data_IF_548047105638
#
_entry.id   IF_548047105638
#
_cell.length_a   1.000
_cell.length_b   1.000
_cell.length_c   1.000
_cell.angle_alpha   90.00
_cell.angle_beta   90.00
_cell.angle_gamma   90.00
#
_symmetry.space_group_name_H-M   'P 1'
#
loop_
_entity.id
_entity.type
_entity.pdbx_description
1 polymer ?
#
# COMPACT_ATOMS: atom_id res chain seq x y z
N UNK A 1 -5.35 11.02 17.47
CA UNK A 1 -4.64 11.57 18.78
C UNK A 1 -5.81 11.47 19.55
N UNK A 2 -4.94 11.18 21.24
CA UNK A 2 -6.24 11.56 22.23
C UNK A 2 -5.96 12.57 23.32
N UNK A 3 -5.36 13.27 23.07
CA UNK A 3 -5.30 14.70 23.57
C UNK A 3 -5.82 15.48 22.76
N UNK A 4 -6.78 16.51 23.39
CA UNK A 4 -7.28 17.69 22.84
C UNK A 4 -6.19 18.96 22.67
N UNK A 5 -6.34 19.91 20.99
CA UNK A 5 -5.47 20.64 20.71
C UNK A 5 -5.39 21.97 21.63
N UNK A 6 -3.99 22.69 21.59
CA UNK A 6 -4.19 23.43 22.72
C UNK A 6 -4.91 24.71 22.21
N UNK A 7 -5.82 25.83 22.96
CA UNK A 7 -6.39 27.05 22.94
C UNK A 7 -5.32 28.37 22.71
N UNK A 8 -4.03 27.84 22.96
CA UNK A 8 -3.40 29.02 22.98
C UNK A 8 -2.66 29.90 21.63
N UNK A 9 -3.89 30.98 21.41
CA UNK A 9 -3.72 31.83 20.08
C UNK A 9 -4.44 31.27 19.29
N UNK A 10 -5.50 30.47 19.63
CA UNK A 10 -6.92 30.23 18.07
C UNK A 10 -7.11 31.48 18.02
N UNK A 11 -7.57 32.57 18.75
CA UNK A 11 -8.19 33.85 18.30
C UNK A 11 -7.20 34.30 17.09
N UNK A 12 -6.01 34.32 17.86
CA UNK A 12 -4.83 34.84 16.30
C UNK A 12 -4.95 34.07 15.18
N UNK A 13 -5.07 32.79 15.27
CA UNK A 13 -4.79 31.62 14.31
C UNK A 13 -5.88 31.47 13.43
N UNK A 14 -6.98 31.25 14.02
CA UNK A 14 -8.62 31.26 13.02
C UNK A 14 -9.12 31.94 12.67
N UNK A 15 -10.36 31.94 11.72
CA UNK A 15 -11.07 32.97 11.56
C UNK A 15 -12.34 32.86 12.60
N UNK A 16 -12.97 33.86 13.09
CA UNK A 16 -13.69 34.23 13.80
C UNK A 16 -14.90 33.03 13.37
N UNK A 17 -15.71 33.27 11.83
CA UNK A 17 -16.24 32.39 11.63
C UNK A 17 -16.15 30.91 11.55
N UNK A 18 -14.86 30.61 11.61
CA UNK A 18 -14.46 29.06 11.70
C UNK A 18 -14.47 28.75 13.28
N UNK A 19 -14.20 29.54 13.38
CA UNK A 19 -13.96 28.98 15.23
C UNK A 19 -15.43 29.28 15.64
N UNK A 20 -16.67 29.68 15.58
CA UNK A 20 -17.79 29.69 15.43
C UNK A 20 -18.60 28.25 15.15
N UNK A 21 -18.78 28.02 13.80
CA UNK A 21 -18.77 26.81 13.43
C UNK A 21 -18.30 25.28 14.00
N UNK A 22 -16.80 25.56 14.69
CA UNK A 22 -16.12 24.80 15.19
C UNK A 22 -17.02 24.30 16.89
N UNK A 23 -17.00 25.56 17.84
CA UNK A 23 -17.55 25.48 18.71
C UNK A 23 -19.36 25.27 18.65
N UNK A 24 -19.77 25.59 17.81
CA UNK A 24 -21.37 25.86 17.89
C UNK A 24 -21.79 24.53 17.15
N UNK A 25 -21.44 24.23 15.99
CA UNK A 25 -21.68 23.22 14.52
C UNK A 25 -20.57 21.66 14.68
N UNK A 26 -19.97 21.89 15.19
CA UNK A 26 -18.86 20.92 15.40
C UNK A 26 -18.13 20.17 14.55
N UNK A 27 -18.03 21.39 13.45
CA UNK A 27 -17.10 21.31 12.43
C UNK A 27 -15.83 20.76 12.74
N UNK A 28 -15.65 19.91 11.22
CA UNK A 28 -13.81 19.33 11.58
C UNK A 28 -13.34 19.46 10.20
N UNK A 29 -11.94 19.14 10.13
CA UNK A 29 -11.09 19.71 9.20
C UNK A 29 -10.22 18.02 9.38
N UNK A 30 -9.98 17.60 10.31
CA UNK A 30 -8.83 16.24 10.48
C UNK A 30 -9.65 15.36 10.56
N UNK A 31 -10.42 15.01 9.44
CA UNK A 31 -11.74 13.59 9.52
C UNK A 31 -11.08 12.27 9.87
N UNK A 32 -9.92 12.04 9.90
CA UNK A 32 -8.85 10.92 10.75
C UNK A 32 -8.58 10.85 11.92
N UNK A 33 -8.96 12.03 12.60
CA UNK A 33 -8.94 11.70 13.73
C UNK A 33 -10.37 11.50 14.61
N UNK A 34 -9.79 10.88 15.71
CA UNK A 34 -11.36 9.79 16.41
C UNK A 34 -11.91 11.27 17.39
N UNK A 35 -10.76 11.86 17.78
CA UNK A 35 -11.14 13.16 18.96
C UNK A 35 -11.86 14.19 18.43
N UNK A 36 -12.91 14.51 19.38
CA UNK A 36 -14.04 15.12 19.08
C UNK A 36 -14.19 16.30 20.07
N UNK A 37 -14.09 17.77 20.14
CA UNK A 37 -14.54 19.10 20.96
C UNK A 37 -15.90 18.25 21.32
N UNK A 38 -16.45 17.94 22.52
CA UNK A 38 -17.93 18.01 23.06
C UNK A 38 -18.80 19.10 22.46
N UNK A 39 -20.34 18.98 21.78
CA UNK A 39 -21.05 20.14 21.78
C UNK A 39 -21.51 20.37 22.71
N UNK A 40 -20.86 21.77 23.93
CA UNK A 40 -21.44 22.12 25.24
C UNK A 40 -22.78 23.33 25.38
N UNK A 41 -23.39 23.56 23.52
CA UNK A 41 -24.45 24.40 23.48
C UNK A 41 -23.89 25.68 23.45
N UNK A 42 -24.43 26.56 22.23
CA UNK A 42 -24.23 28.30 22.23
C UNK A 42 -24.30 29.09 23.23
N UNK A 43 -24.86 28.73 24.77
CA UNK A 43 -25.30 29.53 25.16
C UNK A 43 -24.03 29.73 26.33
N UNK A 44 -23.11 28.58 26.30
CA UNK A 44 -21.76 27.92 26.86
C UNK A 44 -20.60 28.32 25.85
N UNK A 45 -20.73 28.17 25.20
CA UNK A 45 -19.60 28.35 24.04
C UNK A 45 -19.31 29.53 23.23
N UNK A 46 -20.46 30.05 22.88
CA UNK A 46 -20.80 31.33 21.85
C UNK A 46 -20.00 32.84 21.58
N UNK A 47 -19.62 33.12 23.16
CA UNK A 47 -19.10 33.88 23.43
C UNK A 47 -17.47 34.19 23.13
N UNK A 48 -16.99 32.90 23.41
CA UNK A 48 -16.11 32.63 23.55
C UNK A 48 -14.89 33.02 22.04
N UNK A 49 -15.68 32.90 21.19
CA UNK A 49 -15.44 33.59 19.79
C UNK A 49 -14.89 35.06 20.15
N UNK A 50 -15.68 35.79 20.26
CA UNK A 50 -15.54 37.16 20.58
C UNK A 50 -14.05 37.22 21.64
N UNK A 51 -14.36 36.78 22.51
CA UNK A 51 -13.06 36.62 23.78
C UNK A 51 -12.02 35.95 23.60
N UNK A 52 -11.70 35.02 22.54
CA UNK A 52 -10.49 34.41 21.80
C UNK A 52 -9.98 35.50 20.49
N UNK A 53 -11.18 36.35 19.83
CA UNK A 53 -10.54 37.12 19.14
C UNK A 53 -9.72 38.37 19.57
N UNK A 54 -10.58 39.05 21.06
CA UNK A 54 -9.93 40.17 21.92
C UNK A 54 -8.12 39.86 22.53
N UNK A 55 -8.47 38.83 22.54
CA UNK A 55 -7.13 38.38 23.67
C UNK A 55 -5.94 37.83 23.10
N UNK A 56 -6.24 37.42 21.94
CA UNK A 56 -5.21 36.36 21.14
C UNK A 56 -4.89 37.02 20.17
N UNK A 57 -3.65 37.83 20.83
CA UNK A 57 -2.70 38.81 19.68
C UNK A 57 -1.40 38.49 19.17
N UNK A 58 -0.97 38.69 18.12
CA UNK A 58 0.38 38.27 17.48
C UNK A 58 1.01 39.17 16.87
N UNK A 59 2.04 39.53 16.03
CA UNK A 59 3.15 40.75 15.99
C UNK A 59 2.36 40.95 14.95
N UNK A 60 1.98 42.27 14.12
CA UNK A 60 1.51 42.97 13.11
C UNK A 60 1.85 42.35 11.81
N UNK A 61 1.63 41.71 10.53
CA UNK A 61 1.90 41.69 9.11
C UNK A 61 1.80 42.63 8.55
N UNK A 62 3.07 42.62 7.93
CA UNK A 62 2.77 43.78 6.63
C UNK A 62 2.55 42.76 5.69
N UNK A 63 1.52 42.87 4.66
CA UNK A 63 1.54 42.15 3.29
C UNK A 63 1.66 42.78 2.04
N UNK A 64 3.03 42.02 1.39
CA UNK A 64 3.11 42.66 0.23
C UNK A 64 2.34 43.25 -0.85
N UNK A 65 2.56 44.20 -1.60
CA UNK A 65 1.72 44.47 -2.96
C UNK A 65 1.71 43.59 -3.82
N UNK A 66 0.64 43.01 -4.47
CA UNK A 66 0.66 42.54 -5.72
C UNK A 66 0.60 42.72 -7.12
N UNK A 67 1.97 43.15 -7.10
CA UNK A 67 1.50 44.16 -8.39
C UNK A 67 1.32 42.96 -9.94
N UNK A 68 1.45 41.78 -10.10
CA UNK A 68 1.01 40.91 -10.98
C UNK A 68 0.14 39.69 -10.50
N UNK A 69 -1.11 39.41 -10.17
CA UNK A 69 -1.71 39.04 -9.05
C UNK A 69 -2.08 37.03 -10.24
N UNK A 70 -2.06 37.40 -12.08
CA UNK A 70 -1.07 35.95 -12.13
C UNK A 70 -0.10 35.51 -12.36
N UNK A 71 0.93 36.04 -12.23
CA UNK A 71 2.00 35.64 -11.71
C UNK A 71 2.33 35.31 -10.39
N UNK A 72 1.95 36.07 -9.10
CA UNK A 72 1.99 35.58 -8.10
C UNK A 72 0.88 33.97 -7.99
N UNK A 73 -0.02 33.94 -8.58
CA UNK A 73 -0.66 32.75 -8.40
C UNK A 73 0.08 31.72 -9.38
N UNK A 74 0.93 31.80 -10.26
CA UNK A 74 1.60 31.14 -10.97
C UNK A 74 2.46 30.99 -10.11
N UNK A 75 3.60 31.48 -9.34
CA UNK A 75 4.62 31.10 -8.04
C UNK A 75 3.79 30.38 -7.18
N UNK A 76 2.18 30.67 -6.59
CA UNK A 76 2.11 29.78 -5.45
C UNK A 76 1.53 28.34 -6.31
N UNK A 77 1.26 28.07 -7.60
CA UNK A 77 0.94 26.73 -8.05
C UNK A 77 2.39 26.00 -8.35
N UNK A 78 3.49 26.71 -8.55
CA UNK A 78 4.77 26.21 -8.69
C UNK A 78 5.39 25.69 -7.22
N UNK A 79 5.21 26.48 -6.18
CA UNK A 79 5.73 26.37 -4.98
C UNK A 79 4.84 25.13 -4.82
N UNK A 80 3.98 24.60 -4.64
CA UNK A 80 2.88 23.48 -4.30
C UNK A 80 3.14 22.78 -4.65
N UNK A 81 3.65 22.53 -5.89
CA UNK A 81 3.98 21.09 -6.53
C UNK A 81 5.61 20.51 -6.60
N UNK A 82 5.59 19.27 -7.58
CA UNK A 82 6.45 18.91 -6.76
C UNK A 82 7.90 19.37 -7.28
N UNK A 83 8.51 20.56 -8.13
CA UNK A 83 9.15 21.14 -8.15
C UNK A 83 9.57 22.79 -7.55
N UNK A 84 8.54 22.99 -6.85
CA UNK A 84 8.89 23.90 -5.94
C UNK A 84 8.64 23.71 -4.15
N UNK A 85 8.57 23.70 -3.32
CA UNK A 85 8.17 23.18 -1.82
C UNK A 85 7.75 22.10 -1.53
N UNK A 86 6.64 21.50 -2.90
CA UNK A 86 6.28 19.75 -2.70
C UNK A 86 5.05 19.83 -1.44
N UNK A 87 4.71 20.73 -1.31
CA UNK A 87 3.53 20.57 -0.21
C UNK A 87 2.91 19.76 -0.31
N UNK A 88 2.69 19.64 -1.64
CA UNK A 88 1.40 18.33 -2.08
C UNK A 88 2.06 16.64 -1.56
N UNK A 89 3.35 16.87 -1.09
CA UNK A 89 3.78 15.45 -1.01
C UNK A 89 3.45 15.19 0.91
N UNK A 90 3.15 15.69 1.45
CA UNK A 90 2.22 15.91 2.66
C UNK A 90 0.82 15.66 2.68
N UNK A 91 0.88 17.02 2.17
CA UNK A 91 -0.69 17.46 2.31
C UNK A 91 -1.69 17.07 1.34
N UNK A 92 -3.04 16.97 1.05
CA UNK A 92 -4.00 16.39 0.58
C UNK A 92 -4.52 18.12 -0.18
N UNK A 93 -5.26 17.74 -1.15
CA UNK A 93 -5.35 19.22 -1.86
C UNK A 93 -6.87 18.55 -2.84
N UNK A 94 -7.83 19.35 -2.39
CA UNK A 94 -9.34 19.23 -3.16
C UNK A 94 -9.67 17.96 -3.15
N UNK A 95 -9.89 17.39 -2.16
CA UNK A 95 -10.00 15.69 -1.96
C UNK A 95 -9.23 15.03 -2.92
N UNK A 96 -7.86 15.20 -3.47
CA UNK A 96 -6.91 14.26 -3.83
C UNK A 96 -6.03 14.33 -2.55
N UNK A 97 -6.03 12.59 -2.75
CA UNK A 97 -4.81 12.27 -1.21
C UNK A 97 -3.10 12.86 -1.92
N UNK A 98 -2.37 13.01 -1.12
CA UNK A 98 -1.10 13.26 -1.11
C UNK A 98 -0.11 11.84 -1.09
N UNK A 99 1.02 11.91 -1.75
CA UNK A 99 1.93 10.41 -1.82
C UNK A 99 2.42 10.34 -0.30
N UNK A 100 2.51 11.23 0.49
CA UNK A 100 2.59 10.84 1.75
C UNK A 100 2.41 10.72 3.04
N UNK A 101 2.47 11.75 4.08
CA UNK A 101 1.42 11.03 5.41
C UNK A 101 -0.14 12.16 5.55
N UNK A 102 -0.62 12.02 4.49
CA UNK A 102 -2.20 12.27 4.71
C UNK A 102 -2.78 13.68 5.35
N UNK A 103 -2.28 14.38 5.57
CA UNK A 103 -2.01 15.60 6.19
C UNK A 103 -3.24 16.45 5.58
N UNK A 104 -4.02 17.64 6.71
CA UNK A 104 -4.98 18.37 5.97
C UNK A 104 -5.15 18.56 4.92
N UNK A 105 -6.72 18.83 4.44
CA UNK A 105 -6.70 19.36 2.88
C UNK A 105 -6.40 20.66 2.59
N UNK A 106 -4.94 21.28 2.30
CA UNK A 106 -5.09 22.61 2.32
C UNK A 106 -5.33 23.92 1.27
N UNK A 107 -6.54 23.00 0.27
CA UNK A 107 -7.30 23.60 -0.67
C UNK A 107 -8.27 24.51 0.30
N UNK A 108 -8.45 24.32 1.74
CA UNK A 108 -9.68 24.55 2.50
C UNK A 108 -8.97 26.09 3.44
N UNK A 109 -7.72 26.51 3.46
CA UNK A 109 -6.87 26.97 4.56
C UNK A 109 -7.02 28.08 4.89
N UNK A 110 -7.65 28.63 3.63
CA UNK A 110 -8.41 30.28 3.86
C UNK A 110 -9.35 30.28 4.31
N UNK A 111 -10.52 29.26 3.67
CA UNK A 111 -11.59 29.34 4.69
C UNK A 111 -11.58 29.37 6.48
N UNK A 112 -10.23 28.69 6.80
CA UNK A 112 -9.94 28.46 8.12
C UNK A 112 -9.28 29.37 9.10
N UNK A 113 -7.90 29.68 8.44
CA UNK A 113 -6.37 30.49 9.21
C UNK A 113 -6.88 32.20 8.50
N UNK A 114 -6.27 33.06 9.74
CA UNK A 114 -6.26 34.07 9.46
C UNK A 114 -4.78 34.75 8.52
N UNK A 115 -4.94 35.20 7.16
CA UNK A 115 -4.25 35.50 6.44
C UNK A 115 -2.43 36.04 7.43
N UNK A 116 -2.63 36.40 8.58
CA UNK A 116 -1.22 37.06 9.51
C UNK A 116 -0.89 36.14 9.82
N UNK A 117 -1.45 34.92 10.03
CA UNK A 117 -1.07 33.81 11.18
C UNK A 117 -0.54 32.85 10.17
N UNK A 118 -1.04 32.94 8.87
CA UNK A 118 -0.71 31.88 7.88
C UNK A 118 0.65 32.58 7.39
N UNK A 119 1.12 33.90 7.10
CA UNK A 119 2.25 34.55 6.76
C UNK A 119 3.21 34.02 8.15
N UNK A 120 2.68 34.46 9.34
CA UNK A 120 3.76 34.25 10.37
C UNK A 120 4.20 32.70 10.75
N UNK A 121 3.46 31.63 10.12
CA UNK A 121 3.61 30.45 10.46
C UNK A 121 4.42 29.78 9.28
N UNK A 122 4.07 30.28 7.88
CA UNK A 122 5.19 29.56 6.64
C UNK A 122 6.75 30.26 7.29
N UNK A 123 6.65 31.35 7.83
CA UNK A 123 8.32 32.01 7.52
C UNK A 123 9.13 30.62 9.45
N UNK A 124 7.86 30.64 10.33
CA UNK A 124 8.71 29.24 11.01
C UNK A 124 7.37 28.43 11.94
N UNK A 125 7.37 27.61 11.07
CA UNK A 125 5.97 26.77 12.23
C UNK A 125 6.78 26.15 13.16
N UNK A 126 7.87 25.90 13.84
CA UNK A 126 8.08 25.10 14.70
C UNK A 126 8.51 26.03 15.94
N UNK A 127 7.34 27.39 15.40
CA UNK A 127 7.53 28.72 16.19
C UNK A 127 6.37 27.84 17.34
N UNK A 128 5.40 27.76 16.28
CA UNK A 128 3.83 27.08 17.22
C UNK A 128 3.57 26.46 17.53
N UNK A 129 4.29 25.06 16.92
CA UNK A 129 4.50 23.73 16.82
C UNK A 129 5.80 23.12 17.33
N UNK A 130 6.80 22.77 18.27
CA UNK A 130 7.87 22.32 18.36
C UNK A 130 8.33 21.21 17.53
N UNK A 131 7.16 20.15 17.78
CA UNK A 131 7.11 18.40 17.01
C UNK A 131 6.58 18.50 15.73
N UNK A 132 6.36 19.80 15.15
CA UNK A 132 5.90 19.81 13.49
C UNK A 132 6.51 18.93 12.15
N UNK A 133 6.35 18.31 11.66
CA UNK A 133 6.71 17.59 10.89
C UNK A 133 7.05 18.80 9.73
N UNK A 134 6.57 19.55 9.16
CA UNK A 134 6.53 20.70 8.30
C UNK A 134 7.65 20.85 7.90
N UNK A 135 8.84 20.96 7.18
CA UNK A 135 9.84 21.79 7.21
C UNK A 135 10.10 23.38 7.45
N UNK A 136 11.24 23.30 7.61
CA UNK A 136 11.44 25.32 7.36
C UNK A 136 11.84 25.31 5.49
N UNK A 137 10.94 26.11 4.90
CA UNK A 137 11.17 26.53 4.01
C UNK A 137 12.05 28.45 3.71
N UNK A 138 11.88 28.28 4.73
CA UNK A 138 12.36 30.17 4.74
C UNK A 138 13.24 29.85 5.86
N UNK A 139 14.37 29.10 6.22
CA UNK A 139 15.65 29.20 7.23
C UNK A 139 16.08 30.52 7.58
N UNK A 140 16.11 31.36 8.65
CA UNK A 140 17.08 32.18 8.85
C UNK A 140 16.11 33.07 7.58
N UNK A 141 14.85 33.52 7.70
CA UNK A 141 14.08 34.26 6.76
C UNK A 141 14.37 34.31 5.15
N UNK A 142 15.24 33.24 4.59
CA UNK A 142 15.31 33.36 3.27
C UNK A 142 15.14 32.23 2.90
N UNK A 143 14.20 31.93 1.61
CA UNK A 143 13.69 31.11 0.75
C UNK A 143 15.04 30.25 -0.01
N UNK A 144 14.73 28.85 0.56
CA UNK A 144 15.11 27.80 -0.52
C UNK A 144 14.68 27.45 -1.66
N UNK A 145 13.77 27.67 -2.32
CA UNK A 145 13.54 28.60 -3.75
C UNK A 145 13.49 30.29 -4.15
N UNK A 146 15.33 30.15 -4.24
CA UNK A 146 15.47 31.68 -4.93
C UNK A 146 14.70 32.30 -6.38
N UNK A 147 15.13 31.27 -7.38
CA UNK A 147 14.05 31.27 -8.52
C UNK A 147 12.44 31.58 -8.47
N UNK A 148 12.09 31.42 -7.53
CA UNK A 148 10.82 31.86 -7.67
C UNK A 148 10.24 32.83 -6.90
N UNK A 149 9.59 33.71 -8.00
CA UNK A 149 9.56 35.69 -7.17
C UNK A 149 10.91 36.20 -6.81
N UNK A 150 12.11 35.87 -7.38
CA UNK A 150 13.52 36.48 -7.06
C UNK A 150 14.04 35.76 -5.81
N UNK A 151 13.27 34.95 -4.95
CA UNK A 151 13.64 34.47 -3.54
C UNK A 151 12.79 35.17 -2.33
N UNK A 152 12.02 36.32 -2.98
CA UNK A 152 11.25 37.24 -1.67
C UNK A 152 10.67 36.35 -0.53
N UNK A 153 10.86 36.61 0.28
CA UNK A 153 9.99 35.20 1.47
C UNK A 153 8.60 36.06 1.60
N UNK A 154 8.38 36.88 1.64
CA UNK A 154 6.95 38.11 1.53
C UNK A 154 6.33 37.63 0.54
N UNK A 155 6.60 37.94 -0.79
CA UNK A 155 6.11 37.89 -1.66
C UNK A 155 5.14 36.07 -2.47
N UNK A 156 6.57 35.17 -1.97
CA UNK A 156 6.41 34.08 -1.97
C UNK A 156 5.21 33.67 -1.06
N UNK A 157 5.13 33.54 0.10
CA UNK A 157 4.24 33.52 1.17
C UNK A 157 3.00 33.88 0.87
N UNK A 158 3.09 35.37 -0.16
CA UNK A 158 1.74 35.64 -0.63
C UNK A 158 1.31 35.22 -1.74
N UNK A 159 2.03 34.70 -2.69
CA UNK A 159 1.64 34.21 -4.18
C UNK A 159 1.15 32.01 -3.38
N UNK A 160 1.39 32.00 -2.80
CA UNK A 160 0.83 30.75 -1.77
C UNK A 160 -0.57 30.91 -1.08
N UNK A 161 -0.86 32.28 -0.65
CA UNK A 161 -2.04 32.70 -0.08
C UNK A 161 -2.90 32.77 -1.32
N UNK A 162 -2.75 33.56 -2.53
CA UNK A 162 -3.58 34.14 -3.13
C UNK A 162 -3.57 32.99 -4.19
N UNK A 163 -3.02 31.70 -4.55
CA UNK A 163 -3.29 30.72 -4.94
C UNK A 163 -3.98 29.68 -4.52
N UNK A 164 -4.33 29.79 -3.11
CA UNK A 164 -5.18 29.19 -2.28
C UNK A 164 -6.34 29.66 -1.70
N UNK A 165 -6.43 31.02 -1.88
CA UNK A 165 -7.48 31.95 -2.16
C UNK A 165 -8.43 31.69 -3.06
N UNK A 166 -7.89 30.95 -4.58
CA UNK A 166 -9.11 29.98 -5.05
C UNK A 166 -10.25 29.17 -4.42
N UNK A 167 -9.74 28.38 -3.59
CA UNK A 167 -10.28 27.45 -2.52
C UNK A 167 -10.21 25.94 -3.71
N UNK A 168 -11.60 25.63 -3.73
CA UNK A 168 -11.82 24.08 -4.81
C UNK A 168 -11.53 24.42 -6.14
N UNK A 169 -11.55 25.69 -6.83
CA UNK A 169 -11.30 26.19 -8.05
C UNK A 169 -9.90 26.23 -8.11
N UNK A 170 -8.99 26.49 -7.14
CA UNK A 170 -7.41 25.93 -7.41
C UNK A 170 -6.96 25.23 -8.74
N UNK A 171 -6.21 25.83 -9.51
CA UNK A 171 -5.60 24.65 -10.29
C UNK A 171 -4.83 23.69 -9.67
N UNK A 172 -4.90 22.15 -9.78
CA UNK A 172 -4.64 21.44 -9.26
C UNK A 172 -3.00 21.40 -9.45
N UNK A 173 -2.13 21.59 -8.30
CA UNK A 173 -0.75 22.06 -8.61
C UNK A 173 0.04 20.68 -9.26
N UNK A 174 1.38 20.74 -9.81
CA UNK A 174 1.93 19.50 -10.84
C UNK A 174 2.41 18.75 -10.12
N UNK A 175 2.45 17.21 -9.83
CA UNK A 175 2.21 16.46 -9.30
C UNK A 175 1.77 15.46 -8.30
N UNK A 176 0.52 15.92 -8.36
CA UNK A 176 -0.91 16.24 -7.57
C UNK A 176 -1.62 15.32 -8.83
N UNK A 177 -1.87 13.56 -8.51
CA UNK A 177 -2.29 12.91 -9.66
C UNK A 177 -1.34 12.89 -10.57
N UNK A 178 -0.39 11.97 -10.82
CA UNK A 178 -0.03 11.05 -11.92
C UNK A 178 0.17 9.34 -10.95
N UNK A 179 -0.16 9.29 -9.84
CA UNK A 179 0.48 7.98 -9.34
C UNK A 179 -0.81 6.90 -10.10
N UNK A 180 -0.71 6.66 -10.50
CA UNK A 180 -1.65 5.35 -11.01
C UNK A 180 -1.64 3.97 -9.73
N UNK A 181 -2.75 4.09 -9.24
CA UNK A 181 -2.64 2.23 -8.17
C UNK A 181 -2.68 1.22 -8.97
N UNK A 182 -2.20 1.61 -10.46
CA UNK A 182 -1.79 0.77 -11.32
C UNK A 182 -0.05 -0.15 -11.39
N UNK A 183 0.32 -0.95 -10.68
CA UNK A 183 1.49 -1.82 -10.90
C UNK A 183 2.00 -2.30 -12.62
N UNK A 184 2.31 -1.78 -13.31
CA UNK A 184 2.40 -2.31 -15.05
C UNK A 184 3.76 -3.30 -14.40
N UNK A 185 4.23 -4.14 -15.51
CA UNK A 185 5.35 -5.09 -15.34
C UNK A 185 5.50 -5.05 -17.12
N UNK A 186 6.79 -4.92 -17.23
CA UNK A 186 7.64 -4.53 -18.39
C UNK A 186 8.35 -5.57 -18.50
N UNK A 187 9.90 -5.09 -19.01
CA UNK A 187 11.21 -6.14 -18.91
C UNK A 187 11.42 -6.80 -17.92
N UNK A 188 11.12 -6.20 -16.57
CA UNK A 188 11.42 -7.32 -15.35
C UNK A 188 10.52 -7.69 -14.38
N UNK A 189 10.32 -8.29 -13.29
CA UNK A 189 9.20 -8.93 -12.52
C UNK A 189 9.14 -7.28 -11.61
N UNK A 190 8.00 -7.34 -11.12
CA UNK A 190 7.47 -6.61 -10.63
C UNK A 190 6.30 -6.78 -9.27
N UNK A 191 6.65 -6.26 -7.85
CA UNK A 191 6.53 -7.27 -6.93
C UNK A 191 5.44 -5.60 -6.27
N UNK A 192 4.38 -6.35 -5.76
CA UNK A 192 3.66 -6.09 -4.40
C UNK A 192 3.04 -6.55 -3.10
N UNK A 193 2.67 -5.71 -2.42
CA UNK A 193 2.76 -6.34 -1.02
C UNK A 193 1.78 -6.30 0.22
N UNK A 194 0.66 -7.11 0.51
CA UNK A 194 -0.47 -6.29 1.22
C UNK A 194 -1.54 -7.45 0.98
N UNK A 195 -2.66 -6.72 2.06
CA UNK A 195 -3.55 -7.65 2.11
C UNK A 195 -4.70 -7.52 0.54
N UNK A 196 -5.03 -8.72 0.34
CA UNK A 196 -6.17 -9.10 -0.70
C UNK A 196 -6.02 -10.13 -1.48
N UNK A 197 -5.31 -10.40 -2.76
CA UNK A 197 -5.33 -10.97 -3.69
C UNK A 197 -5.39 -12.55 -3.14
N UNK A 198 -4.03 -12.21 -2.38
CA UNK A 198 -3.37 -13.56 -1.81
C UNK A 198 -4.14 -13.42 -0.29
N UNK A 199 -4.42 -13.20 0.43
CA UNK A 199 -4.89 -12.86 2.12
C UNK A 199 -4.31 -11.70 2.77
N UNK A 200 -4.07 -12.02 4.21
CA UNK A 200 -3.17 -10.76 4.88
C UNK A 200 -2.07 -10.73 4.52
N UNK A 201 -0.75 -11.57 4.14
CA UNK A 201 0.21 -11.14 3.96
C UNK A 201 0.38 -12.15 2.57
N UNK A 202 -0.22 -11.25 1.38
CA UNK A 202 -0.37 -11.42 0.26
C UNK A 202 1.23 -10.44 -0.56
N UNK A 203 2.01 -11.76 -1.45
CA UNK A 203 3.20 -10.79 -2.21
C UNK A 203 2.17 -11.23 -3.66
N UNK A 204 1.99 -10.28 -4.50
CA UNK A 204 1.77 -10.53 -5.81
C UNK A 204 3.03 -9.76 -6.54
N UNK A 205 3.30 -11.02 -7.83
CA UNK A 205 4.66 -11.00 -8.75
C UNK A 205 3.70 -10.94 -10.07
N UNK A 206 3.85 -9.87 -10.96
CA UNK A 206 3.98 -9.77 -12.15
C UNK A 206 5.24 -10.26 -12.99
N UNK A 207 5.13 -11.05 -14.18
CA UNK A 207 6.03 -11.46 -15.19
C UNK A 207 5.72 -10.60 -16.32
N UNK A 208 7.10 -10.44 -16.93
CA UNK A 208 7.46 -9.95 -18.15
C UNK A 208 6.22 -10.46 -19.14
N UNK A 209 6.13 -11.58 -19.12
CA UNK A 209 4.66 -12.44 -20.45
C UNK A 209 3.58 -12.59 -20.47
N UNK A 210 3.66 -11.47 -19.51
CA UNK A 210 2.44 -10.76 -18.83
C UNK A 210 0.90 -11.77 -17.95
N UNK A 211 1.62 -12.86 -17.25
CA UNK A 211 1.31 -13.92 -16.25
C UNK A 211 1.65 -13.20 -15.23
N UNK A 212 0.97 -13.80 -14.07
CA UNK A 212 1.35 -12.98 -12.74
C UNK A 212 0.87 -14.46 -11.95
N UNK A 213 1.40 -13.76 -10.34
CA UNK A 213 0.94 -15.11 -9.72
C UNK A 213 0.51 -14.17 -8.15
N UNK A 214 0.25 -14.81 -7.14
CA UNK A 214 -0.19 -14.07 -5.69
C UNK A 214 0.29 -15.41 -5.12
N UNK A 215 1.31 -15.37 -4.01
CA UNK A 215 1.65 -15.88 -2.76
C UNK A 215 1.12 -14.96 -2.05
N UNK A 216 0.89 -16.46 -0.67
CA UNK A 216 0.86 -16.10 0.66
C UNK A 216 1.46 -16.28 1.52
N UNK A 217 2.13 -15.25 1.89
CA UNK A 217 3.56 -15.85 3.31
C UNK A 217 3.14 -15.64 4.42
N UNK A 218 1.74 -15.87 4.85
CA UNK A 218 1.39 -16.35 6.25
C UNK A 218 1.22 -17.52 6.04
N UNK A 219 0.71 -18.89 5.12
CA UNK A 219 0.48 -20.30 4.92
C UNK A 219 1.60 -20.56 3.55
N UNK A 220 2.27 -20.02 2.68
CA UNK A 220 3.33 -20.28 2.52
C UNK A 220 2.88 -20.94 0.96
N UNK A 221 1.30 -20.51 0.54
CA UNK A 221 1.02 -21.02 -0.33
C UNK A 221 0.88 -20.35 -1.77
N UNK A 222 0.70 -20.52 -2.97
CA UNK A 222 0.16 -20.28 -3.86
C UNK A 222 -0.99 -19.75 -3.93
N UNK A 223 -2.02 -18.38 -4.06
CA UNK A 223 -3.30 -19.06 -4.21
C UNK A 223 -3.73 -18.32 -5.03
N UNK A 224 -3.34 -17.51 -6.38
CA UNK A 224 -3.56 -17.41 -7.95
C UNK A 224 -2.66 -16.99 -8.78
N UNK A 225 -3.10 -17.45 -9.89
CA UNK A 225 -2.52 -17.36 -10.97
C UNK A 225 -3.41 -16.80 -11.84
N UNK A 226 -2.68 -15.50 -13.20
CA UNK A 226 -3.65 -14.97 -13.72
C UNK A 226 -3.17 -14.11 -14.89
N UNK A 227 -3.77 -14.05 -15.96
CA UNK A 227 -3.09 -13.41 -17.39
C UNK A 227 -3.71 -12.13 -17.88
N UNK A 228 -2.24 -11.31 -18.08
CA UNK A 228 -2.85 -9.61 -18.45
C UNK A 228 -2.33 -8.61 -17.57
N UNK A 229 -3.44 -8.07 -17.20
CA UNK A 229 -2.63 -6.50 -16.23
C UNK A 229 -1.86 -7.05 -14.85
N UNK A 230 -0.88 -6.46 -14.41
CA UNK A 230 -0.89 -6.92 -13.23
C UNK A 230 -1.77 -6.97 -11.87
N UNK A 231 -1.46 -5.30 -11.16
CA UNK A 231 -2.20 -5.53 -9.72
C UNK A 231 -2.45 -3.75 -9.91
N UNK A 232 -3.30 -3.48 -8.66
CA UNK A 232 -3.54 -2.00 -8.24
C UNK A 232 -3.24 -2.27 -7.20
N UNK A 233 -2.59 -1.24 -6.47
CA UNK A 233 -1.95 -0.98 -5.37
C UNK A 233 -2.48 -0.11 -4.47
N UNK A 234 -2.87 -0.34 -3.14
CA UNK A 234 -3.55 0.92 -2.00
C UNK A 234 -2.63 0.95 -0.95
N UNK A 235 -2.98 1.45 0.02
CA UNK A 235 -2.48 1.64 1.84
C UNK A 235 -2.47 0.31 2.15
N UNK A 236 -1.03 -0.82 2.17
CA UNK A 236 -1.27 -1.60 2.99
C UNK A 236 -1.98 -2.75 1.83
N UNK A 237 -2.34 -2.52 0.85
CA UNK A 237 -3.33 -3.75 0.21
C UNK A 237 -3.04 -3.67 -1.08
N UNK A 238 -3.48 -5.18 -2.04
CA UNK A 238 -3.18 -4.96 -3.83
C UNK A 238 -4.39 -6.07 -4.48
N UNK A 239 -4.74 -5.36 -5.63
CA UNK A 239 -5.51 -6.30 -6.12
C UNK A 239 -5.12 -6.61 -7.63
N UNK A 240 -5.29 -8.07 -7.89
CA UNK A 240 -5.13 -8.01 -9.62
C UNK A 240 -5.71 -7.98 -10.08
N UNK A 241 -5.53 -7.42 -11.05
CA UNK A 241 -5.92 -6.90 -12.44
C UNK A 241 -6.67 -8.02 -13.66
N UNK A 242 -5.61 -8.72 -13.80
CA UNK A 242 -5.82 -9.08 -15.16
C UNK A 242 -7.01 -10.66 -15.42
N UNK A 243 -7.58 -11.38 -16.38
CA UNK A 243 -7.85 -11.97 -16.39
C UNK A 243 -7.60 -13.40 -16.28
N UNK A 244 -8.38 -14.35 -16.49
CA UNK A 244 -8.13 -15.75 -17.18
C UNK A 244 -7.36 -16.39 -15.56
N UNK A 245 -7.95 -16.49 -14.73
CA UNK A 245 -7.58 -16.64 -12.91
C UNK A 245 -7.82 -17.80 -12.40
N UNK A 246 -6.51 -18.59 -12.05
CA UNK A 246 -6.76 -20.03 -10.96
C UNK A 246 -6.58 -19.45 -9.79
N UNK A 247 -7.11 -20.03 -9.43
CA UNK A 247 -7.60 -20.29 -7.78
C UNK A 247 -6.91 -21.13 -7.11
N UNK A 248 -6.20 -21.09 -6.10
CA UNK A 248 -5.43 -22.10 -5.70
C UNK A 248 -6.03 -22.57 -4.06
N UNK A 249 -6.21 -23.47 -3.35
CA UNK A 249 -6.53 -23.60 -2.37
C UNK A 249 -6.18 -23.11 -1.11
N UNK A 250 -7.02 -22.97 -0.10
CA UNK A 250 -6.44 -21.94 1.67
C UNK A 250 -6.02 -23.01 1.99
N UNK A 251 -4.65 -22.77 2.84
CA UNK A 251 -3.82 -23.77 3.93
C UNK A 251 -2.70 -23.75 3.50
N UNK A 252 -1.69 -24.61 4.20
CA UNK A 252 -0.28 -24.80 3.63
C UNK A 252 0.03 -26.02 2.45
N UNK A 253 1.22 -25.80 1.80
CA UNK A 253 1.48 -26.43 1.08
C UNK A 253 1.61 -27.83 0.84
N UNK A 254 2.41 -28.17 2.20
CA UNK A 254 2.93 -29.45 2.43
C UNK A 254 2.12 -29.72 3.82
N UNK A 255 1.98 -31.06 4.10
CA UNK A 255 1.11 -31.74 4.93
C UNK A 255 1.54 -33.34 5.31
N UNK A 256 1.77 -34.19 6.58
CA UNK A 256 1.69 -35.45 6.99
C UNK A 256 0.26 -35.96 7.15
N UNK A 257 0.03 -36.74 5.57
CA UNK A 257 -1.25 -37.18 6.10
C UNK A 257 -1.12 -38.38 6.80
N UNK A 258 -1.86 -38.75 7.89
CA UNK A 258 -2.35 -40.53 8.24
C UNK A 258 -2.98 -41.16 7.20
N UNK A 259 -3.80 -40.73 6.76
CA UNK A 259 -4.74 -41.27 5.69
C UNK A 259 -5.00 -40.51 4.72
N UNK A 260 -5.43 -41.07 3.80
CA UNK A 260 -6.03 -40.26 2.58
C UNK A 260 -6.90 -39.34 2.87
N UNK A 261 -8.17 -40.16 3.77
CA UNK A 261 -9.32 -39.36 4.42
C UNK A 261 -9.12 -38.44 5.01
N UNK A 262 -7.94 -38.20 5.89
CA UNK A 262 -7.30 -37.18 6.04
C UNK A 262 -8.11 -35.56 5.86
N UNK A 263 -8.06 -34.27 7.06
CA UNK A 263 -8.60 -33.70 6.52
C UNK A 263 -7.32 -32.40 6.10
N UNK A 264 -7.16 -31.81 5.09
CA UNK A 264 -6.34 -30.78 5.50
C UNK A 264 -6.34 -29.69 5.83
N UNK A 265 -5.12 -29.07 6.57
CA UNK A 265 -5.12 -28.18 7.81
C UNK A 265 -5.30 -27.24 7.18
N UNK A 266 -6.25 -26.25 7.61
CA UNK A 266 -6.69 -24.83 7.18
C UNK A 266 -6.61 -24.27 8.87
N UNK A 267 -6.13 -22.39 8.44
CA UNK A 267 -6.47 -21.65 9.58
C UNK A 267 -7.87 -21.43 10.21
N UNK A 268 -7.70 -21.91 11.50
CA UNK A 268 -9.09 -21.76 12.19
C UNK A 268 -9.18 -20.10 12.49
N UNK A 269 -10.36 -19.21 12.72
CA UNK A 269 -10.63 -17.98 13.32
C UNK A 269 -9.76 -17.56 14.74
N UNK A 270 -9.56 -18.98 15.32
CA UNK A 270 -9.19 -18.87 16.94
C UNK A 270 -7.52 -19.88 17.29
N UNK A 271 -7.16 -19.81 16.10
CA UNK A 271 -5.72 -20.58 15.75
C UNK A 271 -4.53 -19.86 15.22
N UNK A 272 -4.24 -18.97 16.19
CA UNK A 272 -3.33 -17.89 16.61
C UNK A 272 -1.69 -18.53 16.20
N UNK A 273 -1.42 -19.99 16.30
CA UNK A 273 -0.10 -20.62 16.10
C UNK A 273 -0.02 -20.63 14.40
N UNK A 274 -1.42 -21.20 14.02
CA UNK A 274 -0.90 -22.04 12.31
C UNK A 274 -0.42 -20.39 11.90
N UNK A 275 0.85 -21.05 10.64
CA UNK A 275 0.89 -22.10 10.28
C UNK A 275 1.95 -23.07 11.26
N UNK A 276 3.13 -21.91 12.20
CA UNK A 276 4.45 -22.36 13.09
C UNK A 276 3.93 -23.76 13.91
N UNK A 277 3.17 -23.84 14.33
CA UNK A 277 2.80 -25.61 14.77
C UNK A 277 2.65 -26.23 13.77
N UNK A 278 2.49 -26.22 12.50
CA UNK A 278 2.48 -27.49 11.43
C UNK A 278 4.36 -27.17 10.87
N UNK A 279 5.00 -26.45 11.81
CA UNK A 279 6.36 -26.48 11.33
C UNK A 279 6.70 -25.29 10.10
N UNK A 280 6.04 -24.36 10.02
CA UNK A 280 6.26 -23.27 8.77
C UNK A 280 6.75 -22.21 9.39
N UNK A 281 7.95 -21.48 8.49
CA UNK A 281 8.67 -20.56 9.12
C UNK A 281 8.97 -19.84 7.46
N UNK A 282 8.34 -18.37 7.49
CA UNK A 282 8.89 -17.91 6.25
C UNK A 282 10.03 -16.88 6.85
N UNK A 283 10.88 -17.07 5.55
CA UNK A 283 12.17 -16.26 5.80
C UNK A 283 12.54 -15.56 5.14
N UNK A 284 11.82 -15.06 4.26
CA UNK A 284 11.95 -13.92 2.88
C UNK A 284 11.91 -14.34 1.82
N UNK A 285 12.65 -13.94 0.80
CA UNK A 285 12.98 -14.04 -0.37
C UNK A 285 13.83 -13.31 -1.24
N UNK A 286 14.50 -14.05 -1.87
CA UNK A 286 15.80 -13.33 -2.73
C UNK A 286 15.44 -12.78 -4.03
N UNK A 287 15.95 -12.01 -4.37
CA UNK A 287 15.17 -11.70 -6.08
C UNK A 287 16.62 -12.01 -7.11
N UNK A 288 15.96 -12.38 -8.23
CA UNK A 288 17.46 -12.57 -9.33
C UNK A 288 17.36 -11.56 -10.53
N UNK A 289 18.57 -11.49 -11.24
CA UNK A 289 18.79 -10.24 -12.35
C UNK A 289 17.48 -10.29 -12.89
N UNK A 290 16.51 -10.72 -13.13
CA UNK A 290 15.12 -10.46 -13.60
C UNK A 290 14.02 -10.14 -12.67
N UNK A 291 14.49 -9.53 -11.69
CA UNK A 291 13.77 -9.43 -10.15
C UNK A 291 12.71 -10.12 -9.55
N UNK A 292 12.26 -11.53 -10.52
CA UNK A 292 12.15 -13.04 -9.53
C UNK A 292 12.18 -13.57 -8.52
N UNK A 293 10.99 -13.44 -8.08
CA UNK A 293 11.29 -14.04 -6.43
C UNK A 293 12.06 -15.45 -5.76
N UNK A 294 12.75 -15.80 -5.66
CA UNK A 294 12.79 -16.90 -4.60
C UNK A 294 12.29 -17.37 -3.54
N UNK A 295 11.42 -17.23 -2.94
CA UNK A 295 10.71 -17.20 -1.57
C UNK A 295 11.06 -18.47 -0.88
N UNK A 296 11.79 -18.19 0.09
CA UNK A 296 12.27 -18.86 0.95
C UNK A 296 11.50 -19.43 2.51
N UNK A 297 11.36 -20.38 3.53
CA UNK A 297 10.56 -20.62 4.23
C UNK A 297 11.36 -22.34 4.56
N UNK A 298 10.57 -22.71 5.72
CA UNK A 298 10.87 -24.03 6.19
C UNK A 298 9.81 -24.63 6.16
N UNK A 299 9.82 -26.20 6.27
CA UNK A 299 8.49 -26.90 6.86
C UNK A 299 9.29 -27.91 7.67
N UNK A 300 9.39 -27.81 8.84
CA UNK A 300 10.16 -28.28 10.06
C UNK A 300 11.27 -27.99 10.02
N UNK A 301 12.05 -28.90 9.78
CA UNK A 301 13.58 -28.98 9.56
C UNK A 301 14.19 -29.21 7.45
N UNK A 302 13.45 -29.14 6.69
CA UNK A 302 13.34 -29.01 5.49
C UNK A 302 13.30 -27.70 4.92
N UNK A 303 14.11 -26.90 4.50
CA UNK A 303 14.36 -25.60 3.79
C UNK A 303 13.94 -26.23 2.36
N UNK A 304 13.09 -24.53 2.30
CA UNK A 304 12.32 -25.00 0.85
C UNK A 304 12.41 -23.49 0.34
N UNK A 305 13.19 -23.61 -1.12
CA UNK A 305 12.96 -22.57 -1.73
C UNK A 305 12.07 -22.88 -3.22
N UNK A 306 11.10 -22.07 -3.38
CA UNK A 306 10.09 -21.73 -3.92
C UNK A 306 10.07 -20.62 -5.41
N UNK A 307 9.92 -20.76 -6.85
CA UNK A 307 10.62 -19.63 -7.23
C UNK A 307 9.93 -20.40 -8.47
N UNK A 308 10.04 -19.26 -9.73
CA UNK A 308 8.54 -19.48 -10.74
C UNK A 308 9.27 -18.78 -12.25
N UNK A 309 9.33 -19.02 -13.10
CA UNK A 309 10.01 -18.70 -14.03
C UNK A 309 8.84 -18.35 -15.23
N UNK A 310 8.54 -17.39 -16.01
CA UNK A 310 7.61 -17.20 -17.07
C UNK A 310 8.04 -17.46 -18.32
N UNK A 311 7.42 -18.85 -18.91
CA UNK A 311 8.14 -19.20 -20.40
C UNK A 311 6.94 -19.17 -21.63
N UNK A 312 7.43 -19.35 -22.90
CA UNK A 312 6.20 -19.56 -23.59
C UNK A 312 6.45 -20.47 -24.69
N UNK A 313 5.17 -21.39 -24.59
CA UNK A 313 5.59 -22.79 -25.45
C UNK A 313 5.37 -22.32 -26.94
N UNK A 314 5.29 -23.85 -27.55
CA UNK A 314 5.97 -23.50 -29.16
C UNK A 314 4.58 -22.58 -30.23
N UNK A 315 3.65 -22.43 -29.46
CA UNK A 315 2.56 -21.29 -30.48
C UNK A 315 2.83 -19.89 -29.21
N UNK A 316 3.68 -19.32 -28.46
CA UNK A 316 3.92 -18.00 -28.13
C UNK A 316 2.97 -18.09 -26.96
N UNK A 317 2.44 -19.35 -26.44
CA UNK A 317 1.51 -18.63 -25.09
C UNK A 317 2.35 -18.90 -24.09
N UNK A 318 2.05 -17.87 -23.04
CA UNK A 318 2.81 -17.47 -21.81
C UNK A 318 2.40 -19.15 -20.51
N UNK A 319 3.37 -19.33 -19.89
CA UNK A 319 2.72 -20.24 -18.24
C UNK A 319 3.89 -20.19 -17.55
N UNK A 320 3.90 -21.09 -15.98
CA UNK A 320 4.86 -20.82 -15.12
C UNK A 320 5.18 -22.22 -15.31
N UNK A 321 6.79 -22.10 -15.40
CA UNK A 321 7.62 -23.09 -14.54
C UNK A 321 8.10 -23.01 -13.37
N UNK A 322 7.41 -23.34 -12.33
CA UNK A 322 7.24 -23.45 -11.05
C UNK A 322 9.00 -24.27 -10.78
N UNK A 323 9.75 -24.00 -9.54
CA UNK A 323 10.68 -25.00 -9.01
C UNK A 323 10.90 -24.73 -7.89
N UNK A 324 10.50 -26.03 -7.14
CA UNK A 324 10.30 -26.03 -5.73
C UNK A 324 11.70 -27.50 -4.94
N UNK A 325 12.69 -26.56 -4.64
CA UNK A 325 14.31 -26.83 -3.90
C UNK A 325 13.83 -27.15 -2.68
N UNK A 326 14.29 -28.45 -2.01
CA UNK A 326 14.64 -29.08 -1.04
C UNK A 326 15.59 -29.19 -0.41
N UNK A 327 16.41 -28.62 1.17
CA UNK A 327 17.10 -28.92 1.23
C UNK A 327 16.80 -29.85 3.17
N UNK A 328 16.53 -31.19 2.83
CA UNK A 328 16.77 -31.92 4.39
C UNK A 328 18.24 -31.84 4.88
N UNK A 329 18.19 -32.26 5.95
CA UNK A 329 19.48 -32.80 7.00
C UNK A 329 19.48 -34.42 6.81
N UNK A 330 18.00 -34.36 6.90
CA UNK A 330 17.84 -36.23 6.54
C UNK A 330 17.00 -36.63 5.88
N UNK A 331 16.66 -37.90 5.57
CA UNK A 331 15.22 -38.34 4.66
C UNK A 331 14.11 -38.29 5.48
N UNK A 332 13.44 -37.57 5.43
CA UNK A 332 12.03 -36.84 6.34
C UNK A 332 10.80 -37.86 5.65
N UNK A 333 10.18 -38.38 6.90
CA UNK A 333 9.09 -38.76 6.66
C UNK A 333 8.14 -38.81 5.41
N UNK A 334 7.61 -39.38 4.52
CA UNK A 334 6.25 -38.72 3.70
C UNK A 334 5.82 -38.17 3.83
N UNK A 335 5.52 -37.09 2.88
CA UNK A 335 4.46 -35.83 3.28
C UNK A 335 4.18 -35.47 1.58
N UNK A 336 2.75 -34.86 1.65
CA UNK A 336 2.15 -34.25 0.06
C UNK A 336 2.58 -32.64 0.21
N UNK A 337 2.71 -32.78 -1.24
CA UNK A 337 2.24 -32.04 -1.69
C UNK A 337 0.71 -31.26 -2.41
N UNK A 338 0.16 -30.78 -1.95
CA UNK A 338 -1.35 -30.18 -2.46
C UNK A 338 -0.71 -29.07 -3.72
N UNK A 339 -0.83 -29.94 -4.91
CA UNK A 339 -0.71 -29.32 -5.69
C UNK A 339 -1.43 -28.15 -6.87
N UNK A 340 -3.35 -28.67 -6.31
CA UNK A 340 -3.64 -27.81 -7.10
C UNK A 340 -5.45 -28.56 -6.27
N UNK A 341 -7.11 -27.69 -6.67
CA UNK A 341 -8.26 -28.18 -6.50
C UNK A 341 -8.95 -27.70 -7.05
N UNK A 342 -10.25 -28.80 -7.47
CA UNK A 342 -10.91 -28.41 -8.61
C UNK A 342 -12.27 -28.77 -7.91
N UNK A 343 -13.03 -28.61 -9.22
CA UNK A 343 -14.60 -29.18 -8.94
C UNK A 343 -14.44 -30.59 -9.55
N UNK A 344 -13.56 -30.70 -10.84
CA UNK A 344 -13.02 -31.54 -11.83
C UNK A 344 -11.34 -31.90 -11.74
N UNK A 345 -10.76 -33.07 -11.31
CA UNK A 345 -9.55 -33.25 -11.67
C UNK A 345 -9.74 -34.54 -12.83
N UNK A 346 -9.32 -34.25 -13.79
CA UNK A 346 -8.57 -35.54 -14.70
C UNK A 346 -7.66 -35.75 -14.75
N UNK A 347 -6.97 -36.85 -14.59
CA UNK A 347 -5.27 -37.05 -14.47
C UNK A 347 -5.56 -37.86 -16.23
N UNK A 348 -4.41 -37.18 -17.26
CA UNK A 348 -3.85 -38.48 -18.60
C UNK A 348 -2.89 -39.05 -18.44
N UNK A 349 -1.94 -39.00 -17.53
CA UNK A 349 -0.83 -39.87 -17.20
C UNK A 349 0.08 -39.76 -15.33
N UNK A 350 0.44 -40.60 -14.64
CA UNK A 350 1.02 -40.01 -13.71
C UNK A 350 1.30 -38.45 -13.88
N UNK A 351 2.01 -38.13 -14.35
CA UNK A 351 2.69 -36.63 -14.66
C UNK A 351 1.54 -35.53 -15.34
N UNK A 352 0.82 -35.67 -15.45
CA UNK A 352 -0.46 -34.60 -17.05
C UNK A 352 -1.64 -34.58 -16.07
N UNK A 353 -2.46 -33.29 -15.64
CA UNK A 353 -3.54 -33.06 -15.23
C UNK A 353 -4.26 -32.18 -15.46
N UNK A 354 -5.69 -32.41 -15.69
CA UNK A 354 -6.27 -31.30 -15.99
C UNK A 354 -7.35 -30.89 -15.11
N UNK A 355 -7.32 -29.95 -14.08
CA UNK A 355 -8.22 -29.25 -12.74
C UNK A 355 -8.75 -28.34 -13.15
N UNK A 356 -9.75 -28.13 -13.57
CA UNK A 356 -11.09 -27.42 -14.16
C UNK A 356 -10.56 -26.48 -15.51
N UNK A 357 -9.92 -25.79 -15.82
CA UNK A 357 -9.30 -24.58 -16.71
C UNK A 357 -7.56 -25.11 -16.64
N UNK A 358 -7.22 -25.47 -15.99
CA UNK A 358 -5.54 -25.49 -15.18
C UNK A 358 -5.02 -26.72 -15.81
N UNK A 359 -3.88 -26.75 -16.80
CA UNK A 359 -3.24 -27.86 -17.17
C UNK A 359 -1.90 -28.01 -15.92
N UNK A 360 -2.05 -28.89 -15.19
CA UNK A 360 -0.65 -29.23 -14.50
C UNK A 360 -0.03 -30.57 -14.60
N UNK A 361 1.66 -30.61 -15.47
CA UNK A 361 2.86 -31.24 -15.36
C UNK A 361 3.60 -31.46 -14.22
N UNK A 362 3.73 -32.65 -14.15
CA UNK A 362 4.96 -32.55 -12.99
C UNK A 362 5.87 -33.07 -13.85
N UNK A 363 7.69 -32.04 -13.37
CA UNK A 363 8.74 -33.36 -14.39
C UNK A 363 9.45 -33.95 -13.32
N UNK A 364 10.24 -34.70 -13.54
CA UNK A 364 10.88 -36.00 -13.14
C UNK A 364 10.44 -36.93 -12.11
N UNK A 365 10.63 -37.40 -11.22
CA UNK A 365 10.06 -38.54 -10.35
C UNK A 365 8.65 -38.55 -10.03
N UNK A 366 8.26 -37.31 -9.42
CA UNK A 366 7.38 -37.39 -8.68
C UNK A 366 6.08 -37.32 -9.25
N UNK A 367 5.17 -38.14 -8.94
CA UNK A 367 3.83 -39.02 -9.83
C UNK A 367 2.60 -38.12 -8.66
N UNK A 368 1.74 -37.72 -9.34
CA UNK A 368 0.50 -37.36 -9.00
C UNK A 368 -0.50 -37.92 -8.39
N UNK A 369 -1.68 -37.91 -7.75
CA UNK A 369 -2.37 -38.69 -6.85
C UNK A 369 -3.69 -37.68 -6.93
N UNK A 370 -4.77 -37.96 -7.73
CA UNK A 370 -6.15 -37.32 -7.12
C UNK A 370 -6.85 -37.99 -6.39
N UNK A 371 -7.19 -36.93 -5.62
CA UNK A 371 -7.64 -37.66 -3.79
C UNK A 371 -9.26 -37.05 -4.18
N UNK A 372 -10.38 -37.71 -4.70
CA UNK A 372 -11.97 -37.85 -4.33
C UNK A 372 -12.06 -36.64 -3.58
N UNK A 373 -13.44 -35.29 -3.31
CA UNK A 373 -13.86 -35.30 -2.91
C UNK A 373 -14.32 -33.49 -3.57
N UNK A 374 -15.10 -33.07 -2.45
CA UNK A 374 -15.91 -31.62 -3.01
C UNK A 374 -15.03 -29.97 -2.45
N UNK A 375 -14.23 -29.53 -3.19
CA UNK A 375 -13.39 -29.59 -4.02
C UNK A 375 -12.40 -30.96 -4.36
N UNK A 376 -12.64 -31.72 -5.31
CA UNK A 376 -11.77 -32.66 -5.43
C UNK A 376 -9.93 -32.05 -5.46
N UNK A 377 -8.42 -32.63 -5.40
CA UNK A 377 -7.50 -32.55 -4.75
C UNK A 377 -6.60 -32.82 -5.66
N UNK A 378 -5.58 -32.23 -6.10
CA UNK A 378 -4.52 -33.00 -6.90
C UNK A 378 -3.03 -32.76 -5.44
N UNK A 379 -2.72 -34.32 -5.09
CA UNK A 379 -1.69 -34.71 -4.46
C UNK A 379 -0.44 -34.74 -4.63
N UNK A 380 1.09 -34.94 -4.68
CA UNK A 380 1.94 -35.28 -5.23
C UNK A 380 2.64 -35.83 -3.50
N UNK A 381 2.95 -37.30 -3.84
CA UNK A 381 3.65 -37.86 -2.54
C UNK A 381 4.94 -37.37 -2.24
N UNK A 382 5.33 -36.98 -1.68
CA UNK A 382 7.34 -36.64 -1.62
C UNK A 382 7.94 -37.46 -1.02
N UNK A 383 8.68 -38.10 -1.50
CA UNK A 383 9.78 -38.82 -0.22
C UNK A 383 11.16 -38.32 -0.84
N UNK A 384 11.95 -37.62 -0.20
CA UNK A 384 13.08 -36.89 -0.23
C UNK A 384 14.31 -37.78 0.43
N UNK A 385 15.76 -37.67 -0.31
CA UNK A 385 16.85 -38.04 0.49
C UNK A 385 17.25 -37.28 1.23
N UNK A 386 18.09 -37.69 1.85
CA UNK A 386 18.95 -36.21 2.69
C UNK A 386 19.31 -35.34 1.85
N UNK A 387 20.05 -34.25 1.95
CA UNK A 387 20.74 -33.48 0.85
C UNK A 387 19.44 -32.76 0.38
N UNK A 388 19.92 -32.38 -1.39
CA UNK A 388 18.98 -31.69 -1.63
C UNK A 388 17.91 -32.77 -3.04
N UNK A 389 16.70 -31.94 -2.92
CA UNK A 389 15.88 -32.45 -3.82
C UNK A 389 15.26 -31.71 -4.33
N UNK A 390 14.57 -31.30 -5.73
CA UNK A 390 13.62 -30.14 -6.53
C UNK A 390 12.65 -31.50 -7.39
N UNK A 391 11.45 -30.53 -6.79
CA UNK A 391 10.14 -30.47 -7.84
C UNK A 391 9.44 -29.61 -8.49
N UNK A 392 9.66 -29.97 -10.02
CA UNK A 392 9.62 -29.42 -10.91
C UNK A 392 7.81 -29.02 -11.62
N UNK A 393 7.37 -28.07 -11.91
CA UNK A 393 5.63 -27.83 -12.59
C UNK A 393 5.32 -27.18 -13.49
N UNK A 394 4.89 -27.67 -14.02
CA UNK A 394 4.05 -26.68 -15.26
C UNK A 394 3.04 -26.52 -15.27
N UNK A 395 2.63 -25.21 -15.02
CA UNK A 395 1.02 -24.26 -14.93
C UNK A 395 1.28 -23.72 -16.76
N UNK A 396 -0.14 -24.39 -17.07
CA UNK A 396 -0.53 -23.95 -18.28
C UNK A 396 -2.30 -23.53 -18.20
N UNK A 397 -2.26 -22.43 -18.40
CA UNK A 397 -4.19 -22.24 -18.33
C UNK A 397 -4.55 -21.39 -19.58
#
# INVERSE_FOLDING_TARGET
GRLPPPLSHVGAKLKPEWLAEVLLHGKRQRDYLDASMPQYGGENVGHLVELFGRIDELEAVTFPEIADIRESKDAGYEMMGTTGFSCIACHDFNGQRAGGAGALDIVHVTERVRKSWFHLYMRQPSRFHPTVIMPSYWPGGKSIRPGILGGDTAQQIEGLWAYLEDGTRAKKPRGLSRQSSELRVTDVAEMCRGRGTAGYRGIGVGYPERISLAFDSEEMALRLLWRGEFASVNHGSFRARGGERISFPAGIPFHRLKSMDDHWPYKGKTDYAFPHDHGYQFRGYRLDALRRPTFQYRYGNIVVEDFFEDLLDDDGRAYFKRTILFESPDAPPLFHFRAGSGKKITSQSDHDFVIDQLRLRTAGDYRGVVREGDPAELLIPLTLSAGRSTLTLEYRW
#
